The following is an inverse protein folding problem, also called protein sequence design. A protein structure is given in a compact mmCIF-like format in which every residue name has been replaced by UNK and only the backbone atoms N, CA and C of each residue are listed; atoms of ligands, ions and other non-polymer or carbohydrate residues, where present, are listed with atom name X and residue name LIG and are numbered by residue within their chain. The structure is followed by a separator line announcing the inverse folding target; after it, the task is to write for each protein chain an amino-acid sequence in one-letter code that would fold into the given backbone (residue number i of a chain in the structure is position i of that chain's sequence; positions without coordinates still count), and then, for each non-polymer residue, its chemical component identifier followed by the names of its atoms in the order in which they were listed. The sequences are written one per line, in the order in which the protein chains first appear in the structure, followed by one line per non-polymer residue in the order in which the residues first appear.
data_IF_265869997368
#
_entry.id   IF_265869997368
#
_cell.length_a   1.000
_cell.length_b   1.000
_cell.length_c   1.000
_cell.angle_alpha   90.00
_cell.angle_beta   90.00
_cell.angle_gamma   90.00
#
_symmetry.space_group_name_H-M   'P 1'
#
loop_
_entity.id
_entity.type
_entity.pdbx_description
1 polymer ?
#
# COMPACT_ATOMS: atom_id res chain seq x y z
N UNK A 1 14.25 -6.66 15.27
CA UNK A 1 14.31 -8.14 14.84
C UNK A 1 15.73 -8.69 15.12
N UNK A 2 15.75 -9.71 15.86
CA UNK A 2 17.25 -10.55 16.29
C UNK A 2 17.86 -10.36 15.20
N UNK A 3 19.49 -11.02 15.45
CA UNK A 3 19.94 -10.27 14.03
C UNK A 3 20.10 -12.04 13.31
N UNK A 4 19.70 -13.16 14.15
CA UNK A 4 19.71 -14.18 13.80
C UNK A 4 18.76 -14.37 12.92
N UNK A 5 17.52 -14.16 13.08
CA UNK A 5 16.35 -14.46 12.76
C UNK A 5 16.72 -13.66 11.40
N UNK A 6 17.07 -12.24 11.20
CA UNK A 6 17.55 -11.24 9.98
C UNK A 6 18.09 -12.53 8.76
N UNK A 7 19.25 -12.84 9.46
CA UNK A 7 20.46 -13.84 8.71
C UNK A 7 19.88 -15.15 8.43
N UNK A 8 19.14 -15.94 8.65
CA UNK A 8 18.18 -16.83 8.56
C UNK A 8 17.20 -16.79 7.10
N UNK A 9 16.71 -15.27 7.23
CA UNK A 9 15.71 -14.95 6.20
C UNK A 9 16.12 -14.42 5.06
N UNK A 10 17.66 -13.90 4.98
CA UNK A 10 18.70 -13.40 3.80
C UNK A 10 19.48 -14.60 3.37
N UNK A 11 19.61 -15.42 3.81
CA UNK A 11 20.47 -16.85 3.69
C UNK A 11 19.57 -17.69 3.03
N UNK A 12 17.93 -18.24 3.66
CA UNK A 12 16.73 -18.49 2.82
C UNK A 12 16.28 -18.22 1.30
N UNK A 13 16.33 -16.52 1.03
CA UNK A 13 16.07 -15.71 0.27
C UNK A 13 17.49 -16.64 -0.98
N UNK A 14 18.29 -16.18 -0.74
CA UNK A 14 19.54 -16.58 -1.67
C UNK A 14 19.52 -17.81 -2.16
N UNK A 15 19.08 -18.71 -0.60
CA UNK A 15 19.65 -20.43 -1.06
C UNK A 15 18.45 -20.61 -2.47
N UNK A 16 17.28 -20.42 -1.74
CA UNK A 16 15.96 -20.48 -2.87
C UNK A 16 15.86 -19.31 -4.22
N UNK A 17 16.85 -18.27 -4.36
CA UNK A 17 16.48 -17.30 -5.51
C UNK A 17 15.39 -16.65 -5.70
N UNK A 18 15.18 -16.40 -4.56
CA UNK A 18 13.87 -15.25 -4.31
C UNK A 18 14.80 -13.76 -4.19
N UNK A 19 14.46 -13.16 -5.13
CA UNK A 19 15.08 -11.65 -4.98
C UNK A 19 13.69 -10.70 -4.54
N UNK A 20 14.39 -9.49 -3.89
CA UNK A 20 13.62 -8.37 -2.93
C UNK A 20 12.47 -7.60 -3.63
N UNK A 21 12.36 -8.06 -5.10
CA UNK A 21 11.05 -7.73 -6.01
C UNK A 21 10.27 -8.72 -6.07
N UNK A 22 10.49 -10.33 -5.91
CA UNK A 22 9.50 -11.10 -5.55
C UNK A 22 8.91 -11.54 -4.34
N UNK A 23 9.19 -10.53 -3.42
CA UNK A 23 8.56 -10.72 -1.87
C UNK A 23 8.26 -9.68 -1.60
N UNK A 24 6.88 -9.76 -1.47
CA UNK A 24 5.62 -8.57 -0.40
C UNK A 24 5.18 -8.73 0.40
N UNK A 25 5.73 -8.05 1.48
CA UNK A 25 5.22 -7.95 2.74
C UNK A 25 4.28 -7.36 2.90
N UNK A 26 3.17 -7.97 3.46
CA UNK A 26 1.53 -7.08 3.87
C UNK A 26 1.64 -6.38 5.09
N UNK A 27 1.24 -5.09 5.15
CA UNK A 27 1.35 -4.70 6.82
C UNK A 27 0.15 -5.69 7.60
N UNK A 28 -0.21 -5.07 8.91
CA UNK A 28 -1.29 -5.37 9.61
C UNK A 28 -2.01 -4.42 9.57
N UNK A 29 -3.38 -5.40 9.12
CA UNK A 29 -5.12 -4.99 9.43
C UNK A 29 -5.21 -3.81 10.39
N UNK A 30 -4.51 -3.84 11.28
CA UNK A 30 -5.08 -3.33 12.70
C UNK A 30 -4.55 -1.67 12.39
N UNK A 31 -3.51 -1.42 10.97
CA UNK A 31 -2.82 0.34 10.56
C UNK A 31 -3.76 0.64 10.24
N UNK A 32 -4.40 1.87 10.17
CA UNK A 32 -5.44 3.20 9.33
C UNK A 32 -4.70 4.00 9.64
N UNK A 33 -4.03 4.18 8.44
CA UNK A 33 -3.06 5.82 7.81
C UNK A 33 -3.92 7.21 7.90
N UNK A 34 -5.25 6.41 7.53
CA UNK A 34 -6.69 7.44 7.31
C UNK A 34 -7.39 7.85 8.92
N UNK A 35 -6.82 7.32 10.08
CA UNK A 35 -7.94 7.29 11.11
C UNK A 35 -8.07 8.46 11.13
N UNK A 36 -9.38 9.09 11.70
CA UNK A 36 -9.95 10.12 12.56
C UNK A 36 -9.55 11.10 13.45
N UNK A 37 -9.09 10.19 14.46
CA UNK A 37 -8.90 10.60 15.83
C UNK A 37 -7.10 10.41 15.93
N UNK A 38 -6.52 11.65 16.37
CA UNK A 38 -5.39 11.65 16.27
C UNK A 38 -4.29 10.37 17.19
N UNK A 39 -4.87 9.98 18.46
CA UNK A 39 -4.19 9.23 19.10
C UNK A 39 -3.59 7.85 18.55
N UNK A 40 -5.11 7.25 17.48
CA UNK A 40 -5.04 5.64 16.93
C UNK A 40 -4.79 6.40 15.54
N UNK A 41 -4.46 7.28 14.75
CA UNK A 41 -3.61 7.61 14.36
C UNK A 41 -2.30 7.84 13.99
N UNK A 42 -1.82 7.93 15.16
CA UNK A 42 -0.44 8.47 15.53
C UNK A 42 0.33 6.64 15.84
N UNK A 43 -0.64 5.97 16.47
CA UNK A 43 -0.27 4.46 16.25
C UNK A 43 -0.52 3.92 15.87
N UNK A 44 -1.35 4.15 14.28
CA UNK A 44 -1.13 3.30 13.29
C UNK A 44 0.30 4.07 12.69
N UNK A 45 0.95 5.43 12.14
CA UNK A 45 1.75 5.89 11.94
C UNK A 45 3.20 5.13 12.24
N UNK A 46 3.42 5.05 13.71
CA UNK A 46 3.92 4.32 14.36
C UNK A 46 4.26 2.79 14.13
N UNK A 47 3.21 2.12 14.24
CA UNK A 47 3.26 0.46 13.68
C UNK A 47 3.50 0.46 12.08
N UNK A 48 3.01 1.50 11.30
CA UNK A 48 3.42 1.48 9.77
C UNK A 48 4.88 1.56 9.90
N UNK A 49 6.03 2.62 10.55
CA UNK A 49 7.43 2.74 10.40
C UNK A 49 8.05 1.28 10.42
N UNK A 50 7.63 0.93 11.95
CA UNK A 50 7.80 -0.41 12.74
C UNK A 50 7.98 -1.52 11.39
N UNK A 51 6.84 -1.90 10.84
CA UNK A 51 7.14 -2.80 9.70
C UNK A 51 7.58 -2.39 8.25
N UNK A 52 7.84 -1.12 8.21
CA UNK A 52 8.59 -0.59 7.00
C UNK A 52 10.18 -0.63 7.70
N UNK A 53 10.85 -0.32 8.78
CA UNK A 53 12.42 -0.70 9.20
C UNK A 53 12.38 -2.26 8.93
N UNK A 54 11.66 -2.72 9.46
CA UNK A 54 11.44 -4.86 9.59
C UNK A 54 11.62 -4.89 7.89
N UNK A 55 11.05 -4.06 6.91
CA UNK A 55 11.37 -4.42 5.49
C UNK A 55 13.02 -3.97 5.55
N UNK A 56 12.91 -3.20 5.52
CA UNK A 56 14.61 -2.66 5.48
C UNK A 56 16.04 -3.92 6.37
N UNK A 57 15.11 -3.62 7.25
CA UNK A 57 16.43 -5.13 8.34
C UNK A 57 16.79 -6.60 7.49
N UNK A 58 15.25 -6.62 6.45
CA UNK A 58 15.29 -8.37 6.15
C UNK A 58 15.75 -7.90 4.72
N UNK A 59 16.05 -6.44 4.06
CA UNK A 59 16.22 -6.13 3.28
C UNK A 59 15.67 -6.55 1.94
N UNK A 60 14.03 -6.45 2.23
CA UNK A 60 13.11 -6.20 1.20
C UNK A 60 12.72 -4.80 0.78
N UNK A 61 12.00 -4.44 -0.62
CA UNK A 61 11.98 -3.30 -1.54
C UNK A 61 10.94 -2.91 -1.41
N UNK A 62 9.83 -3.31 -0.64
CA UNK A 62 8.14 -2.95 -1.29
C UNK A 62 7.68 -3.38 -0.14
N UNK A 63 6.62 -2.58 0.93
CA UNK A 63 5.33 -2.85 1.72
C UNK A 63 3.95 -2.80 1.38
N UNK A 64 3.46 -4.06 1.26
CA UNK A 64 2.05 -3.59 1.21
C UNK A 64 0.98 -3.28 2.36
N UNK A 65 -0.15 -2.64 1.71
CA UNK A 65 -1.12 -2.08 2.87
C UNK A 65 -2.21 -1.69 2.26
N UNK A 66 -3.18 -1.84 3.12
CA UNK A 66 -4.32 -1.08 3.00
C UNK A 66 -4.22 0.45 3.21
N UNK A 67 -4.85 1.36 2.40
CA UNK A 67 -4.88 2.75 2.47
C UNK A 67 -5.16 3.22 3.96
N UNK A 68 -6.83 3.07 4.59
CA UNK A 68 -7.14 3.05 5.45
C UNK A 68 -8.59 3.46 5.04
N UNK A 69 -9.52 3.65 6.30
CA UNK A 69 -10.72 4.06 6.28
C UNK A 69 -11.12 5.19 7.16
N UNK A 70 -12.26 6.11 6.72
CA UNK A 70 -12.57 7.10 7.71
C UNK A 70 -13.93 7.10 8.34
N UNK A 71 -14.23 5.98 8.92
CA UNK A 71 -14.98 5.55 10.14
C UNK A 71 -16.49 6.44 10.10
N UNK A 72 -16.73 6.83 8.95
CA UNK A 72 -17.81 7.88 8.88
C UNK A 72 -17.84 9.18 9.93
N UNK A 73 -16.70 9.43 10.07
CA UNK A 73 -16.29 10.45 10.94
C UNK A 73 -15.52 11.87 9.86
N UNK A 74 -15.01 11.84 9.21
CA UNK A 74 -14.07 12.63 8.14
C UNK A 74 -14.70 12.56 6.56
N UNK A 75 -14.91 13.84 6.01
CA UNK A 75 -14.56 12.89 4.77
C UNK A 75 -13.61 12.68 3.75
N UNK A 76 -14.32 11.72 2.48
CA UNK A 76 -13.49 10.78 1.78
C UNK A 76 -11.42 11.72 1.41
N UNK A 77 -12.09 12.68 0.79
CA UNK A 77 -10.56 13.82 0.36
C UNK A 77 -9.90 13.99 1.89
N UNK A 78 -10.35 14.35 3.20
CA UNK A 78 -9.81 14.19 4.16
C UNK A 78 -8.66 13.46 5.00
N UNK A 79 -9.58 12.17 4.38
CA UNK A 79 -9.24 10.80 4.44
C UNK A 79 -7.80 10.20 3.87
N UNK A 80 -8.13 10.43 2.39
CA UNK A 80 -6.74 10.46 1.92
C UNK A 80 -5.53 11.53 1.96
N UNK A 81 -6.05 12.74 2.09
CA UNK A 81 -4.87 13.51 2.44
C UNK A 81 -4.00 12.75 3.91
N UNK A 82 -4.99 12.63 4.74
CA UNK A 82 -3.94 12.10 5.82
C UNK A 82 -3.32 10.85 5.71
N UNK A 83 -3.81 9.95 4.92
CA UNK A 83 -3.16 8.90 4.18
C UNK A 83 -1.73 8.69 3.34
N UNK A 84 -1.89 10.00 2.98
CA UNK A 84 -0.87 10.62 1.99
C UNK A 84 0.48 11.55 3.20
N UNK A 85 0.19 12.04 3.83
CA UNK A 85 0.83 13.03 4.76
C UNK A 85 1.08 11.82 5.78
N UNK A 86 0.66 10.34 6.23
CA UNK A 86 1.10 9.83 6.53
C UNK A 86 2.42 8.90 6.22
N UNK A 87 2.36 8.53 4.87
CA UNK A 87 3.02 7.78 3.92
C UNK A 87 4.16 9.12 4.10
N UNK A 88 4.06 10.07 3.59
CA UNK A 88 5.48 11.02 3.55
C UNK A 88 6.11 11.14 4.87
N UNK A 89 5.03 10.99 6.06
CA UNK A 89 6.28 10.82 7.67
C UNK A 89 6.97 9.98 7.89
N UNK A 90 6.43 8.79 7.60
CA UNK A 90 7.34 7.72 7.21
C UNK A 90 8.08 7.23 5.82
N UNK A 91 8.02 7.70 5.29
CA UNK A 91 8.91 7.73 4.38
C UNK A 91 10.09 8.59 4.16
N UNK A 92 10.18 9.94 4.89
CA UNK A 92 11.40 10.39 5.38
C UNK A 92 11.84 9.78 6.70
N UNK A 93 11.73 8.89 7.23
CA UNK A 93 11.85 8.36 8.22
C UNK A 93 12.72 6.47 7.82
N UNK A 94 13.01 6.33 6.71
CA UNK A 94 12.94 5.48 5.97
C UNK A 94 13.84 5.26 4.36
N UNK A 95 14.31 4.29 4.14
CA UNK A 95 15.36 4.45 3.03
C UNK A 95 14.98 2.96 2.03
N UNK A 96 15.12 3.05 1.05
CA UNK A 96 14.78 1.55 0.63
C UNK A 96 13.48 0.52 0.22
N UNK A 97 12.58 1.29 0.98
CA UNK A 97 11.27 0.52 0.87
C UNK A 97 10.09 1.46 0.40
N UNK A 98 9.70 1.00 -0.47
CA UNK A 98 8.20 1.56 -1.30
C UNK A 98 7.03 1.29 -0.39
N UNK A 99 6.23 2.25 -0.18
CA UNK A 99 5.17 1.89 0.42
C UNK A 99 3.87 1.87 -0.77
N UNK A 100 3.60 0.64 -0.88
CA UNK A 100 2.51 0.27 -2.02
C UNK A 100 1.25 0.32 -1.90
N UNK A 101 0.09 0.70 -2.43
CA UNK A 101 -0.95 0.86 -1.67
C UNK A 101 -1.77 0.07 -2.21
N UNK A 102 -2.59 -0.97 -1.86
CA UNK A 102 -3.76 -1.73 -2.65
C UNK A 102 -4.82 -1.02 -2.85
N UNK A 103 -5.83 -1.60 -3.48
CA UNK A 103 -6.84 -1.23 -4.07
C UNK A 103 -7.55 -2.23 -3.19
N UNK A 104 -8.64 -1.40 -2.05
CA UNK A 104 -9.69 -2.19 -1.48
C UNK A 104 -11.19 -2.37 -2.08
N UNK A 105 -11.90 -3.96 -1.62
CA UNK A 105 -13.01 -4.02 -1.69
C UNK A 105 -14.66 -2.47 -1.43
N UNK A 106 -13.67 -2.15 -1.04
CA UNK A 106 -14.63 -0.73 -0.30
C UNK A 106 -15.97 -0.90 1.34
N UNK A 107 -15.54 -2.01 1.79
CA UNK A 107 -16.39 -2.36 2.89
C UNK A 107 -16.58 -1.03 3.74
N UNK A 108 -17.51 -1.03 4.41
CA UNK A 108 -17.93 -0.05 5.29
C UNK A 108 -17.27 1.36 5.17
N UNK A 109 -15.98 1.59 5.39
CA UNK A 109 -15.67 2.97 5.12
C UNK A 109 -14.40 3.40 5.17
N UNK A 110 -13.94 1.96 4.36
CA UNK A 110 -12.44 1.90 3.49
C UNK A 110 -12.27 2.62 2.07
N UNK A 111 -11.29 3.04 2.21
CA UNK A 111 -10.77 3.81 0.86
C UNK A 111 -9.90 2.65 0.15
N UNK A 112 -10.07 3.28 -0.79
CA UNK A 112 -9.01 2.87 -2.22
C UNK A 112 -9.94 1.82 -3.11
N UNK A 113 -11.12 1.72 -2.82
CA UNK A 113 -11.96 0.69 -3.94
C UNK A 113 -11.85 1.53 -5.02
N UNK A 114 -11.72 2.75 -5.43
CA UNK A 114 -11.76 3.77 -6.36
C UNK A 114 -10.24 3.56 -6.79
N UNK A 115 -10.00 3.46 -7.81
CA UNK A 115 -8.34 3.78 -8.60
C UNK A 115 -7.74 5.62 -8.19
N UNK A 116 -9.51 6.51 -8.60
CA UNK A 116 -8.69 7.79 -8.60
C UNK A 116 -8.90 8.01 -6.64
N UNK A 117 -9.07 7.26 -5.63
CA UNK A 117 -8.44 7.15 -4.39
C UNK A 117 -6.99 7.27 -4.40
N UNK A 118 -6.29 5.87 -4.84
CA UNK A 118 -5.16 5.38 -5.24
C UNK A 118 -4.72 6.57 -5.63
N UNK A 119 -4.98 7.46 -6.74
CA UNK A 119 -3.91 8.49 -7.70
C UNK A 119 -4.12 9.94 -6.80
N UNK A 120 -4.99 9.96 -6.03
CA UNK A 120 -5.21 10.79 -4.70
C UNK A 120 -4.04 11.14 -3.37
N UNK A 121 -4.06 9.51 -3.06
CA UNK A 121 -3.01 9.97 -2.60
C UNK A 121 -1.70 9.78 -3.14
N UNK A 122 -1.32 9.10 -4.23
CA UNK A 122 0.07 9.33 -4.38
C UNK A 122 0.06 10.82 -5.09
N UNK A 123 -0.58 11.58 -5.43
CA UNK A 123 -0.40 12.68 -5.68
C UNK A 123 0.04 13.94 -4.87
N UNK A 124 -0.83 13.40 -3.34
CA UNK A 124 -0.60 13.97 -2.00
C UNK A 124 0.73 13.35 -1.46
N UNK A 125 2.14 12.96 -1.72
CA UNK A 125 3.04 11.85 -1.72
C UNK A 125 4.02 13.08 -2.25
N UNK A 126 4.91 12.89 -1.27
CA UNK A 126 6.40 13.68 -1.54
C UNK A 126 7.29 12.59 -2.87
N UNK A 127 7.79 11.94 -2.18
CA UNK A 127 8.72 11.14 -2.37
C UNK A 127 8.18 10.03 -3.45
N UNK A 128 7.30 10.52 -4.87
CA UNK A 128 7.00 9.34 -5.78
C UNK A 128 8.10 8.42 -6.10
N UNK A 129 8.55 8.19 -5.82
CA UNK A 129 10.25 7.00 -6.08
C UNK A 129 9.38 5.99 -5.33
N UNK A 130 9.16 6.13 -4.62
CA UNK A 130 8.80 5.02 -3.38
C UNK A 130 7.63 4.81 -2.74
N UNK A 131 6.26 5.17 -3.51
CA UNK A 131 5.21 4.90 -3.76
C UNK A 131 4.51 3.98 -4.68
N UNK A 132 4.23 2.97 -4.67
CA UNK A 132 3.67 1.99 -5.93
C UNK A 132 2.18 1.58 -5.88
N UNK A 133 1.36 0.87 -6.47
CA UNK A 133 0.47 -0.04 -6.41
C UNK A 133 0.36 -1.46 -6.00
N UNK A 134 -0.57 -2.16 -5.50
CA UNK A 134 -1.06 -3.32 -5.72
C UNK A 134 -2.25 -3.17 -5.96
N UNK A 135 -2.50 -4.37 -7.43
CA UNK A 135 -4.57 -4.37 -7.41
C UNK A 135 -4.16 -5.94 -7.18
N UNK A 136 -5.15 -5.72 -6.47
CA UNK A 136 -5.91 -7.17 -5.65
C UNK A 136 -7.89 -7.44 -7.02
N UNK A 137 -7.45 -8.67 -7.53
CA UNK A 137 -8.59 -8.82 -8.25
C UNK A 137 -9.93 -8.98 -7.82
N UNK A 138 -9.66 -9.55 -6.77
CA UNK A 138 -11.14 -9.80 -5.75
C UNK A 138 -12.03 -8.54 -5.14
N UNK A 139 -10.56 -7.63 -5.00
CA UNK A 139 -11.26 -6.15 -4.00
C UNK A 139 -11.49 -5.86 -5.55
N UNK A 140 -11.20 -5.58 -6.69
CA UNK A 140 -11.21 -4.74 -7.85
C UNK A 140 -12.83 -5.20 -8.07
N UNK A 141 -12.89 -6.44 -8.26
CA UNK A 141 -14.11 -7.10 -8.95
C UNK A 141 -15.59 -6.92 -7.86
N UNK A 142 -15.41 -6.60 -6.96
CA UNK A 142 -15.96 -6.53 -5.37
C UNK A 142 -16.37 -5.29 -5.68
N UNK A 143 -15.44 -3.68 -5.90
CA UNK A 143 -15.53 -2.80 -6.20
C UNK A 143 -16.22 -2.35 -7.33
N UNK A 144 -16.43 -3.16 -8.08
CA UNK A 144 -17.08 -2.92 -9.59
C UNK A 144 -16.43 -2.75 -11.11
N UNK A 145 -14.93 -3.19 -10.58
CA UNK A 145 -14.02 -3.25 -11.88
C UNK A 145 -14.70 -4.61 -12.46
N UNK A 146 -14.91 -4.73 -13.29
CA UNK A 146 -15.54 -5.72 -14.25
C UNK A 146 -14.13 -6.84 -14.91
N UNK A 147 -13.68 -8.05 -14.49
CA UNK A 147 -12.63 -8.69 -14.76
C UNK A 147 -12.98 -10.08 -15.48
N UNK A 148 -14.40 -10.13 -16.14
CA UNK A 148 -14.87 -11.58 -16.54
C UNK A 148 -14.70 -12.22 -17.85
N UNK A 149 -13.95 -11.24 -18.51
CA UNK A 149 -14.04 -11.16 -19.89
C UNK A 149 -12.73 -10.75 -20.04
N UNK A 150 -11.84 -10.81 -21.90
CA UNK A 150 -10.64 -9.88 -21.70
C UNK A 150 -11.35 -8.36 -22.08
N UNK A 151 -12.31 -7.89 -22.86
CA UNK A 151 -12.41 -7.04 -22.99
C UNK A 151 -13.02 -6.47 -21.58
N UNK A 152 -13.06 -6.49 -20.79
CA UNK A 152 -13.89 -5.88 -19.29
C UNK A 152 -12.36 -5.87 -18.49
N UNK A 153 -11.59 -7.15 -18.71
CA UNK A 153 -10.24 -6.74 -18.48
C UNK A 153 -9.39 -5.72 -18.99
N UNK A 154 -9.15 -5.71 -20.02
CA UNK A 154 -8.27 -4.79 -21.20
C UNK A 154 -9.33 -3.05 -20.45
N UNK A 155 -10.81 -2.64 -20.34
CA UNK A 155 -11.13 -1.78 -20.06
C UNK A 155 -11.00 -0.97 -18.47
N UNK A 156 -11.00 -2.49 -18.09
CA UNK A 156 -10.55 -2.04 -15.98
C UNK A 156 -8.82 -1.05 -16.36
N UNK A 157 -8.05 -2.31 -16.71
CA UNK A 157 -6.75 -1.75 -16.62
C UNK A 157 -6.45 -0.52 -17.97
N UNK A 158 -7.15 0.25 -18.67
CA UNK A 158 -7.32 1.32 -19.28
C UNK A 158 -7.25 2.18 -18.29
N UNK A 159 -8.65 1.84 -17.28
CA UNK A 159 -8.89 2.90 -16.32
C UNK A 159 -7.83 3.24 -15.26
N UNK A 160 -7.36 2.15 -14.82
CA UNK A 160 -6.53 2.34 -13.79
C UNK A 160 -4.71 3.09 -14.79
N UNK A 161 -4.63 2.87 -15.86
CA UNK A 161 -3.38 3.79 -16.84
C UNK A 161 -3.88 5.06 -16.32
N UNK A 162 -5.10 5.65 -16.64
CA UNK A 162 -5.40 7.19 -16.89
C UNK A 162 -5.40 7.40 -15.40
N UNK A 163 -5.24 6.65 -14.43
CA UNK A 163 -5.37 7.38 -12.89
C UNK A 163 -4.37 7.42 -12.24
N UNK A 164 -3.33 6.47 -13.00
CA UNK A 164 -2.02 6.46 -12.28
C UNK A 164 -0.81 6.40 -12.86
N UNK A 165 -0.68 7.36 -14.51
CA UNK A 165 0.21 7.58 -15.49
C UNK A 165 1.98 7.91 -15.12
N UNK A 166 2.33 7.49 -13.36
CA UNK A 166 3.54 7.64 -13.91
C UNK A 166 4.17 6.55 -12.41
N UNK A 167 2.92 5.93 -11.91
CA UNK A 167 3.27 5.10 -10.92
C UNK A 167 4.02 3.51 -11.18
N UNK A 168 5.12 3.06 -9.58
CA UNK A 168 5.34 1.91 -10.16
C UNK A 168 4.21 0.96 -9.56
N UNK A 169 3.99 0.07 -10.40
CA UNK A 169 2.72 -1.07 -10.29
C UNK A 169 3.31 -2.47 -9.65
N UNK A 170 3.30 -2.87 -8.77
CA UNK A 170 3.63 -4.31 -7.98
C UNK A 170 2.19 -5.33 -8.29
N UNK A 171 2.60 -6.60 -9.19
CA UNK A 171 1.13 -7.47 -9.22
C UNK A 171 0.90 -7.84 -8.00
N UNK A 172 -0.28 -8.36 -7.15
CA UNK A 172 -0.93 -8.90 -6.52
C UNK A 172 -2.11 -10.11 -7.38
N UNK A 173 -1.87 -11.30 -6.09
CA UNK A 173 -2.56 -11.94 -7.02
C UNK A 173 -4.27 -11.64 -6.99
#
# INVERSE_FOLDING_TARGET
MSAEVIDKFKSACARYGYGPGQILPHDSYLINLGHPLAEALEKSRAAFLDEMQRCEQLGLTLLNFHPGSHLMQIDEDKCLARIAESINIVLDQTEGVTAVIENTAGQGSNLGFKFEHLAAIIDGVEDKSRVGVCIDTCHAFAAGYDLRSEEACEHTFKQLARSSASTTYAACT
#
